data_IF_426252255235
#
_entry.id   IF_426252255235
#
_cell.length_a   1.000
_cell.length_b   1.000
_cell.length_c   1.000
_cell.angle_alpha   90.00
_cell.angle_beta   90.00
_cell.angle_gamma   90.00
#
_symmetry.space_group_name_H-M   'P 1'
#
loop_
_entity.id
_entity.type
_entity.pdbx_description
1 polymer ?
#
# COMPACT_ATOMS: atom_id res chain seq x y z
N UNK A 1 -27.38 10.10 16.01
CA UNK A 1 -26.75 8.27 15.67
C UNK A 1 -25.07 8.80 15.90
N UNK A 2 -23.96 8.02 16.57
CA UNK A 2 -22.63 7.82 16.85
C UNK A 2 -21.64 8.58 15.44
N UNK A 3 -22.19 8.25 14.21
CA UNK A 3 -21.79 8.92 13.06
C UNK A 3 -22.27 9.76 12.02
N UNK A 4 -23.62 9.89 13.11
CA UNK A 4 -24.31 11.57 12.10
C UNK A 4 -23.43 12.69 12.18
N UNK A 5 -23.20 13.11 10.69
CA UNK A 5 -22.24 14.55 11.02
C UNK A 5 -21.06 14.36 11.34
N UNK A 6 -20.37 12.98 11.23
CA UNK A 6 -19.01 13.02 11.87
C UNK A 6 -18.25 12.19 10.55
N UNK A 7 -16.52 13.71 10.44
CA UNK A 7 -15.51 12.68 9.50
C UNK A 7 -14.67 12.45 10.48
N UNK A 8 -14.13 11.01 9.92
CA UNK A 8 -13.09 10.30 10.45
C UNK A 8 -12.14 9.73 9.57
N UNK A 9 -10.95 10.10 9.79
CA UNK A 9 -9.87 9.69 9.20
C UNK A 9 -9.69 8.21 9.64
N UNK A 10 -8.93 7.56 8.21
CA UNK A 10 -8.62 6.04 8.36
C UNK A 10 -7.78 5.65 8.19
N UNK A 11 -6.74 5.72 8.51
CA UNK A 11 -5.37 4.91 8.46
C UNK A 11 -4.60 4.53 9.90
N UNK A 12 -3.00 4.27 10.07
CA UNK A 12 -3.02 3.10 10.78
C UNK A 12 -1.03 3.16 10.91
N UNK A 13 -0.70 2.79 10.21
CA UNK A 13 0.82 2.53 10.27
C UNK A 13 1.15 3.64 9.15
N UNK A 14 1.32 5.24 9.67
CA UNK A 14 1.70 6.22 8.61
C UNK A 14 3.76 5.86 8.88
N UNK A 15 4.12 5.14 7.66
CA UNK A 15 5.72 5.04 7.68
C UNK A 15 5.91 5.88 6.27
N UNK A 16 7.63 6.59 6.22
CA UNK A 16 8.11 7.21 5.28
C UNK A 16 8.40 6.10 4.32
N UNK A 17 8.34 6.75 2.93
CA UNK A 17 8.69 5.98 1.69
C UNK A 17 10.18 4.82 1.98
N UNK A 18 10.69 5.46 2.57
CA UNK A 18 12.33 4.68 3.07
C UNK A 18 11.95 3.25 4.11
N UNK A 19 11.07 3.92 4.91
CA UNK A 19 10.53 2.57 6.11
C UNK A 19 10.26 1.71 5.17
N UNK A 20 8.85 1.97 4.13
CA UNK A 20 8.35 1.09 3.09
C UNK A 20 8.91 0.32 2.48
N UNK A 21 9.94 0.88 2.06
CA UNK A 21 10.61 0.21 0.74
C UNK A 21 11.65 -0.90 1.36
N UNK A 22 12.37 -0.54 3.09
CA UNK A 22 13.11 -1.62 3.47
C UNK A 22 11.72 -2.50 4.15
N UNK A 23 10.74 -2.46 4.89
CA UNK A 23 9.90 -3.47 4.76
C UNK A 23 9.42 -4.34 3.96
N UNK A 24 9.25 -4.05 2.80
CA UNK A 24 8.75 -4.51 1.39
C UNK A 24 9.78 -5.77 0.91
N UNK A 25 10.97 -4.65 1.28
CA UNK A 25 12.33 -5.43 0.76
C UNK A 25 12.30 -6.20 1.37
N UNK A 26 12.62 -6.59 2.83
CA UNK A 26 12.96 -7.39 4.16
C UNK A 26 11.73 -8.77 3.68
N UNK A 27 10.34 -8.91 3.54
CA UNK A 27 9.01 -9.35 3.27
C UNK A 27 9.22 -10.08 1.92
N UNK A 28 9.41 -9.29 1.00
CA UNK A 28 9.63 -9.98 -0.27
C UNK A 28 11.10 -11.18 0.06
N UNK A 29 12.17 -10.77 0.01
CA UNK A 29 13.09 -11.54 0.30
C UNK A 29 13.05 -12.79 1.41
N UNK A 30 12.33 -12.31 2.19
CA UNK A 30 11.85 -13.55 3.22
C UNK A 30 10.94 -14.63 2.26
N UNK A 31 10.16 -14.08 1.71
CA UNK A 31 9.29 -14.85 0.62
C UNK A 31 9.15 -15.32 -0.45
N UNK A 32 11.02 -14.88 -0.78
CA UNK A 32 11.42 -15.29 -1.87
C UNK A 32 13.02 -16.17 -2.05
N UNK A 33 13.58 -16.52 -0.73
CA UNK A 33 14.76 -17.11 -0.92
C UNK A 33 15.69 -17.86 -1.92
N UNK A 34 15.35 -18.54 -3.04
CA UNK A 34 16.16 -18.17 -4.05
C UNK A 34 16.03 -17.52 -5.34
N UNK A 35 15.64 -15.95 -5.12
CA UNK A 35 15.75 -14.80 -5.56
C UNK A 35 17.11 -13.96 -5.47
N UNK A 36 17.74 -13.60 -6.40
CA UNK A 36 18.49 -12.44 -5.66
C UNK A 36 18.42 -11.35 -4.81
N UNK A 37 18.90 -10.83 -4.03
CA UNK A 37 18.92 -9.50 -2.44
C UNK A 37 18.43 -8.50 -4.03
N UNK A 38 17.32 -7.57 -3.37
CA UNK A 38 16.73 -6.67 -3.59
C UNK A 38 17.82 -5.49 -3.31
N UNK A 39 18.12 -4.35 -4.66
CA UNK A 39 18.64 -3.27 -3.93
C UNK A 39 17.94 -2.36 -4.25
N UNK A 40 17.83 -1.24 -2.82
CA UNK A 40 17.19 -0.45 -2.99
C UNK A 40 17.79 1.00 -3.28
N UNK A 41 17.42 1.36 -4.18
CA UNK A 41 17.57 2.56 -5.00
C UNK A 41 16.85 3.77 -4.83
N UNK A 42 17.98 5.29 -4.10
CA UNK A 42 17.07 6.51 -3.89
C UNK A 42 17.78 7.34 -4.79
N UNK A 43 16.67 7.85 -5.38
CA UNK A 43 16.85 8.94 -6.53
C UNK A 43 15.92 10.63 -6.09
N UNK A 44 16.35 11.60 -6.44
CA UNK A 44 15.86 12.93 -6.35
C UNK A 44 14.68 12.90 -6.91
N UNK A 45 13.42 13.59 -5.93
CA UNK A 45 12.18 13.73 -6.44
C UNK A 45 11.88 14.84 -5.96
N UNK A 46 11.32 15.73 -7.01
CA UNK A 46 10.76 17.38 -6.55
C UNK A 46 9.66 17.19 -5.81
N UNK A 47 8.93 16.10 -6.09
CA UNK A 47 7.53 15.52 -5.31
C UNK A 47 8.00 15.52 -3.87
N UNK A 48 7.40 16.24 -2.96
CA UNK A 48 8.20 16.51 -1.52
C UNK A 48 6.71 16.42 -0.60
N UNK A 49 5.66 16.10 -1.25
CA UNK A 49 4.38 15.62 -0.57
C UNK A 49 4.49 14.54 0.06
N UNK A 50 4.43 15.13 2.00
CA UNK A 50 4.29 14.19 2.94
C UNK A 50 2.62 14.27 3.68
N UNK A 51 2.19 13.26 3.48
CA UNK A 51 0.82 12.90 4.32
C UNK A 51 0.65 12.31 5.84
N UNK A 52 0.38 13.31 6.76
CA UNK A 52 0.09 12.28 7.81
C UNK A 52 -1.03 12.73 7.94
N UNK A 53 -2.30 11.49 8.80
CA UNK A 53 -3.44 11.82 9.13
C UNK A 53 -3.28 10.94 10.72
N UNK A 54 -4.39 11.71 11.65
CA UNK A 54 -4.17 11.00 12.87
C UNK A 54 -5.89 10.35 12.42
N UNK A 55 -6.14 8.79 13.36
CA UNK A 55 -6.86 8.13 12.89
C UNK A 55 -8.02 7.79 15.15
N UNK A 56 -7.10 8.66 16.03
CA UNK A 56 -7.46 8.81 17.04
C UNK A 56 -9.13 9.02 17.14
N UNK A 57 -9.41 9.47 16.13
CA UNK A 57 -11.44 9.85 16.52
C UNK A 57 -12.13 8.23 16.33
N UNK A 58 -11.50 7.81 15.16
CA UNK A 58 -12.23 6.66 14.66
C UNK A 58 -12.23 5.62 16.07
N UNK A 59 -11.18 5.10 16.68
CA UNK A 59 -10.78 4.50 17.55
C UNK A 59 -11.62 4.97 19.05
N UNK A 60 -12.01 6.10 19.35
CA UNK A 60 -12.28 6.66 20.22
C UNK A 60 -13.87 6.45 20.10
N UNK A 61 -14.41 6.92 19.51
CA UNK A 61 -15.72 6.95 19.18
C UNK A 61 -16.57 5.50 18.85
N UNK A 62 -15.60 4.69 17.70
CA UNK A 62 -16.39 3.73 16.82
C UNK A 62 -15.67 2.04 17.50
N UNK A 63 -14.46 2.49 18.96
CA UNK A 63 -13.41 1.25 18.72
C UNK A 63 -12.83 0.60 17.46
N UNK A 64 -12.57 1.51 16.53
CA UNK A 64 -12.29 0.56 15.07
C UNK A 64 -10.78 1.07 15.17
N UNK A 65 -10.51 -0.24 15.00
CA UNK A 65 -8.96 0.10 14.55
C UNK A 65 -8.27 -1.13 13.26
N UNK A 66 -7.70 -1.11 12.46
CA UNK A 66 -7.22 -2.02 11.57
C UNK A 66 -6.14 -3.25 12.57
N UNK A 67 -6.93 -4.48 12.18
CA UNK A 67 -6.43 -5.73 12.48
C UNK A 67 -5.27 -6.24 11.17
N UNK A 68 -4.61 -5.69 10.56
CA UNK A 68 -4.06 -5.96 9.33
C UNK A 68 -2.46 -4.89 9.17
N UNK A 69 -1.35 -5.79 9.22
CA UNK A 69 -0.20 -4.32 9.11
C UNK A 69 -0.12 -3.93 7.97
N UNK A 70 1.06 -3.38 7.44
CA UNK A 70 1.18 -3.21 5.97
C UNK A 70 2.51 -4.38 5.72
N UNK A 71 3.33 -5.11 6.58
CA UNK A 71 3.75 -6.41 6.13
C UNK A 71 2.82 -7.58 5.83
N UNK A 72 1.58 -8.05 6.45
CA UNK A 72 0.57 -8.83 6.13
C UNK A 72 0.19 -8.66 5.04
N UNK A 73 0.17 -7.27 4.27
CA UNK A 73 -0.34 -6.77 2.74
C UNK A 73 0.61 -6.98 1.96
N UNK A 74 2.07 -6.67 2.34
CA UNK A 74 3.32 -7.23 1.31
C UNK A 74 2.89 -8.84 1.28
N UNK A 75 2.86 -9.32 2.30
CA UNK A 75 2.71 -11.02 2.34
C UNK A 75 1.56 -11.23 1.47
N UNK A 76 0.40 -10.68 1.75
CA UNK A 76 -0.70 -10.98 0.67
C UNK A 76 -0.60 -11.18 -0.54
N UNK A 77 0.49 -10.14 -1.06
CA UNK A 77 0.58 -9.59 -2.70
C UNK A 77 1.90 -10.36 -2.83
N UNK A 78 2.60 -10.70 -1.95
CA UNK A 78 3.38 -12.17 -2.50
C UNK A 78 2.52 -13.23 -2.88
N UNK A 79 1.95 -14.11 -2.28
CA UNK A 79 0.72 -15.30 -2.27
C UNK A 79 -0.28 -14.72 -3.54
N UNK A 80 -0.51 -13.59 -3.88
CA UNK A 80 -0.54 -13.45 -5.08
C UNK A 80 -0.30 -13.67 -6.08
N UNK A 81 1.03 -13.23 -6.15
CA UNK A 81 2.20 -13.32 -7.24
C UNK A 81 2.32 -15.30 -7.44
N UNK A 82 2.33 -15.59 -6.37
CA UNK A 82 2.54 -17.42 -6.46
C UNK A 82 1.72 -17.92 -6.89
N UNK A 83 0.43 -17.73 -6.32
CA UNK A 83 -0.66 -18.37 -6.79
C UNK A 83 -1.26 -17.79 -8.56
N UNK A 84 -0.66 -17.11 -9.37
CA UNK A 84 -0.99 -16.66 -10.38
C UNK A 84 -1.89 -15.65 -10.57
N UNK A 85 -2.21 -15.20 -9.35
CA UNK A 85 -3.53 -14.11 -9.32
C UNK A 85 -3.21 -12.77 -9.98
N UNK A 86 -2.11 -12.27 -10.25
CA UNK A 86 -1.34 -10.95 -10.72
C UNK A 86 -0.72 -11.25 -11.90
N UNK A 87 -1.41 -10.49 -13.21
CA UNK A 87 -0.21 -11.55 -14.31
C UNK A 87 -0.21 -10.22 -15.05
N UNK A 88 0.90 -10.08 -15.35
CA UNK A 88 1.40 -8.90 -16.34
C UNK A 88 1.19 -7.60 -15.39
N UNK A 89 1.71 -7.71 -14.55
CA UNK A 89 1.71 -6.23 -13.61
C UNK A 89 2.00 -5.02 -14.04
N UNK A 90 3.13 -5.13 -14.98
CA UNK A 90 3.75 -3.95 -15.63
C UNK A 90 3.37 -3.55 -16.69
N UNK A 91 2.46 -4.40 -17.52
CA UNK A 91 2.10 -4.15 -18.84
C UNK A 91 0.20 -3.81 -18.64
N UNK A 92 -0.35 -4.32 -18.26
CA UNK A 92 -1.76 -4.79 -17.76
C UNK A 92 -2.26 -3.20 -17.25
N UNK A 93 -3.12 -2.52 -18.00
CA UNK A 93 -3.85 -1.57 -17.47
C UNK A 93 -4.78 -1.36 -16.62
N UNK A 94 -5.18 -2.38 -16.04
CA UNK A 94 -5.70 -3.19 -14.72
C UNK A 94 -5.07 -2.52 -13.44
N UNK A 95 -3.90 -2.45 -13.44
CA UNK A 95 -2.86 -1.53 -12.22
C UNK A 95 -2.32 -0.43 -12.22
N UNK A 96 -2.71 0.05 -13.39
CA UNK A 96 -2.46 1.81 -13.32
C UNK A 96 -3.71 2.76 -13.64
N UNK A 97 -4.48 3.18 -13.21
CA UNK A 97 -5.26 3.92 -12.67
C UNK A 97 -5.64 5.15 -13.90
N UNK A 98 -4.54 6.04 -14.20
CA UNK A 98 -4.52 6.90 -15.00
C UNK A 98 -5.22 6.64 -16.49
N UNK A 99 -3.92 5.08 -16.84
CA UNK A 99 -3.94 4.52 -18.59
C UNK A 99 -5.34 3.98 -18.06
N UNK A 100 -5.57 3.41 -17.27
CA UNK A 100 -7.06 2.37 -17.32
C UNK A 100 -8.00 3.42 -17.86
N UNK A 101 -8.60 4.76 -16.99
CA UNK A 101 -9.21 5.98 -17.30
C UNK A 101 -9.29 5.93 -18.53
N UNK A 102 -8.13 6.39 -18.87
CA UNK A 102 -8.20 6.98 -20.60
C UNK A 102 -8.50 6.22 -21.69
N UNK A 103 -7.92 4.54 -21.06
CA UNK A 103 -8.37 3.54 -22.00
C UNK A 103 -9.54 3.09 -22.40
N UNK A 104 -10.47 3.03 -21.07
CA UNK A 104 -11.86 2.86 -21.05
C UNK A 104 -12.51 4.17 -21.42
N UNK A 105 -11.73 5.17 -22.16
CA UNK A 105 -12.89 6.89 -21.94
C UNK A 105 -13.62 7.34 -20.91
N UNK A 106 -13.09 7.25 -19.55
CA UNK A 106 -13.55 7.44 -18.93
C UNK A 106 -13.79 8.90 -18.95
N UNK A 107 -15.37 9.69 -18.43
CA UNK A 107 -15.43 11.13 -18.38
C UNK A 107 -15.70 11.71 -17.35
#
# INVERSE_FOLDING_TARGET
KKIENQTFNVGYQNMSINEIANLVKEVVEQEYPGKDKIEIIKTSSDDNRSYHINSDKIERILGFKPKRSIELAVKDLCDAFKENKILNSFDNDLYFNVNRLKNISAK
#
